data_IF_296424038125
#
_entry.id   IF_296424038125
#
_cell.length_a   1.000
_cell.length_b   1.000
_cell.length_c   1.000
_cell.angle_alpha   90.00
_cell.angle_beta   90.00
_cell.angle_gamma   90.00
#
_symmetry.space_group_name_H-M   'P 1'
#
loop_
_entity.id
_entity.type
_entity.pdbx_description
1 polymer ?
#
# COMPACT_ATOMS: atom_id res chain seq x y z
N UNK A 1 -6.17 5.42 40.67
CA UNK A 1 -4.99 6.19 40.31
C UNK A 1 -4.36 5.23 39.17
N UNK A 2 -4.67 6.56 37.98
CA UNK A 2 -4.09 6.06 36.49
C UNK A 2 -2.72 5.58 36.67
N UNK A 3 -2.24 4.34 36.10
CA UNK A 3 -0.79 4.12 36.03
C UNK A 3 -0.50 4.81 34.62
N UNK A 4 0.12 5.90 34.37
CA UNK A 4 0.21 6.23 33.30
C UNK A 4 1.84 5.43 32.86
N UNK A 5 1.25 4.51 31.60
CA UNK A 5 1.93 3.84 30.90
C UNK A 5 3.31 5.40 30.21
N UNK A 6 4.82 4.37 30.04
CA UNK A 6 5.11 5.15 29.76
C UNK A 6 5.17 5.01 28.16
N UNK A 7 5.85 5.90 26.89
CA UNK A 7 5.70 5.62 25.22
C UNK A 7 6.23 3.84 24.86
N UNK A 8 7.50 3.39 25.76
CA UNK A 8 8.14 2.15 25.40
C UNK A 8 6.65 1.43 25.71
N UNK A 9 5.55 0.99 26.62
CA UNK A 9 5.25 0.30 27.10
C UNK A 9 3.93 0.02 25.76
N UNK A 10 3.90 1.34 25.50
CA UNK A 10 2.76 1.29 24.18
C UNK A 10 2.96 1.05 22.63
N UNK A 11 4.49 1.53 22.79
CA UNK A 11 5.30 0.96 21.49
C UNK A 11 4.96 -0.81 21.46
N UNK A 12 5.53 -1.18 22.52
CA UNK A 12 5.70 -2.88 23.05
C UNK A 12 3.92 -3.45 22.62
N UNK A 13 3.34 -2.38 23.30
CA UNK A 13 1.69 -3.01 22.68
C UNK A 13 1.36 -2.77 21.32
N UNK A 14 2.13 -1.86 20.61
CA UNK A 14 1.49 -1.80 19.38
C UNK A 14 2.49 -3.35 17.93
N UNK A 15 3.89 -3.14 18.97
CA UNK A 15 4.21 -4.37 18.02
C UNK A 15 3.51 -5.26 17.71
N UNK A 16 3.32 -5.90 19.13
CA UNK A 16 2.54 -7.07 19.68
C UNK A 16 1.57 -7.56 18.78
N UNK A 17 0.60 -6.16 18.72
CA UNK A 17 -0.99 -6.29 18.05
C UNK A 17 -0.41 -6.00 16.33
N UNK A 18 0.70 -5.42 15.60
CA UNK A 18 0.71 -5.43 14.81
C UNK A 18 1.46 -7.05 13.91
N UNK A 19 2.40 -7.49 14.76
CA UNK A 19 2.22 -8.97 14.72
C UNK A 19 1.46 -9.88 14.62
N UNK A 20 0.23 -9.72 15.61
CA UNK A 20 -1.30 -10.22 15.77
C UNK A 20 -2.08 -10.25 14.20
N UNK A 21 -1.75 -8.93 13.74
CA UNK A 21 -2.61 -8.47 12.52
C UNK A 21 -1.58 -9.54 11.44
N UNK A 22 -0.76 -9.41 11.42
CA UNK A 22 -0.10 -9.85 10.45
C UNK A 22 -0.38 -11.63 10.52
N UNK A 23 -0.43 -11.64 11.40
CA UNK A 23 -1.04 -13.68 11.40
C UNK A 23 -1.82 -13.86 11.32
N UNK A 24 -2.84 -12.69 11.59
CA UNK A 24 -4.67 -12.78 11.09
C UNK A 24 -4.68 -12.80 9.85
N UNK A 25 -3.64 -11.51 8.96
CA UNK A 25 -3.90 -11.61 7.51
C UNK A 25 -3.29 -12.57 6.62
N UNK A 26 -2.36 -13.40 7.03
CA UNK A 26 -2.06 -14.81 6.62
C UNK A 26 -2.80 -15.93 6.71
N UNK A 27 -3.45 -16.00 7.86
CA UNK A 27 -4.50 -16.97 7.95
C UNK A 27 -5.93 -16.57 7.08
N UNK A 28 -5.98 -15.48 6.76
CA UNK A 28 -7.36 -14.79 6.62
C UNK A 28 -8.53 -14.75 7.29
N UNK A 29 -8.29 -14.11 8.63
CA UNK A 29 -9.02 -14.01 9.88
C UNK A 29 -9.16 -12.41 9.77
N UNK A 30 -10.34 -11.66 9.05
CA UNK A 30 -10.31 -10.62 8.42
C UNK A 30 -10.93 -10.05 10.04
N UNK A 31 -11.41 -10.66 10.61
CA UNK A 31 -12.13 -9.83 11.27
C UNK A 31 -10.76 -9.50 12.80
N UNK A 32 -10.55 -10.90 13.16
CA UNK A 32 -8.89 -10.69 14.28
C UNK A 32 -8.43 -9.55 13.62
N UNK A 33 -7.65 -9.39 12.10
CA UNK A 33 -6.81 -9.07 11.28
C UNK A 33 -7.20 -7.10 11.85
N UNK A 34 -8.84 -6.90 11.62
CA UNK A 34 -9.22 -5.43 12.05
C UNK A 34 -9.32 -5.46 13.24
N UNK A 35 -9.37 -5.95 14.28
CA UNK A 35 -9.50 -5.83 15.57
C UNK A 35 -7.68 -5.42 16.34
N UNK A 36 -6.73 -6.32 15.57
CA UNK A 36 -5.44 -6.48 16.04
C UNK A 36 -5.04 -5.21 15.44
N UNK A 37 -5.43 -4.56 14.34
CA UNK A 37 -4.60 -3.30 13.43
C UNK A 37 -5.62 -2.20 14.67
N UNK A 38 -6.82 -1.99 14.60
CA UNK A 38 -7.21 -1.08 15.38
C UNK A 38 -6.24 -0.43 16.93
N UNK A 39 -5.96 -1.70 17.69
CA UNK A 39 -5.72 -1.87 19.05
C UNK A 39 -3.93 -1.19 18.59
N UNK A 40 -3.47 -1.89 17.62
CA UNK A 40 -1.92 -1.43 17.57
C UNK A 40 -2.14 0.10 17.19
N UNK A 41 -2.82 0.81 16.07
CA UNK A 41 -3.32 2.08 15.95
C UNK A 41 -3.01 3.03 17.21
N UNK A 42 -4.18 2.74 17.79
CA UNK A 42 -4.99 3.09 19.60
C UNK A 42 -3.34 3.03 20.27
N UNK A 43 -2.84 1.65 20.14
CA UNK A 43 -1.14 2.32 20.85
C UNK A 43 -0.12 2.76 20.71
N UNK A 44 0.15 2.98 19.37
CA UNK A 44 0.87 4.50 18.93
C UNK A 44 0.19 5.22 18.84
N UNK A 45 -1.02 5.80 18.80
CA UNK A 45 -1.90 7.09 19.29
C UNK A 45 -1.25 7.62 21.06
N UNK A 46 -1.40 6.95 22.10
CA UNK A 46 -0.52 6.98 23.13
C UNK A 46 0.38 6.71 23.26
N UNK A 47 1.33 6.15 22.19
CA UNK A 47 2.77 6.35 22.54
C UNK A 47 3.34 8.22 21.94
N UNK A 48 2.58 8.21 21.16
CA UNK A 48 2.72 10.19 20.53
C UNK A 48 2.33 10.69 21.43
N UNK A 49 1.22 10.72 22.08
CA UNK A 49 0.57 11.44 23.36
C UNK A 49 1.86 11.21 24.42
N UNK A 50 2.73 10.36 24.61
CA UNK A 50 3.24 10.34 25.70
C UNK A 50 4.65 10.70 25.20
N UNK A 51 5.12 10.63 23.79
CA UNK A 51 6.43 11.16 23.33
C UNK A 51 6.29 11.38 21.78
N UNK A 52 7.11 12.33 21.56
CA UNK A 52 7.20 12.04 19.69
C UNK A 52 7.48 11.18 18.70
N UNK A 53 6.68 11.15 18.05
CA UNK A 53 7.04 9.82 17.25
C UNK A 53 8.43 9.37 16.33
N UNK A 54 8.84 8.37 16.65
CA UNK A 54 10.21 7.71 15.85
C UNK A 54 9.62 7.20 14.94
N UNK A 55 11.06 6.99 13.33
CA UNK A 55 11.00 6.23 12.62
C UNK A 55 10.04 5.13 12.72
N UNK A 56 10.70 4.18 13.88
CA UNK A 56 9.93 2.86 13.85
C UNK A 56 8.49 2.72 14.42
N UNK A 57 8.02 4.24 14.73
CA UNK A 57 6.37 4.00 15.05
C UNK A 57 6.21 4.45 13.90
N UNK A 58 6.51 5.45 12.81
CA UNK A 58 5.82 5.51 11.60
C UNK A 58 6.15 4.18 10.78
N UNK A 59 7.38 3.04 11.04
CA UNK A 59 7.00 2.42 10.06
C UNK A 59 6.23 1.24 10.59
N UNK A 60 5.69 1.19 12.21
CA UNK A 60 4.73 0.25 12.18
C UNK A 60 3.32 1.07 11.73
N UNK A 61 2.91 2.68 12.01
CA UNK A 61 1.67 2.88 11.13
C UNK A 61 1.91 2.58 9.55
N UNK A 62 3.09 2.55 8.72
CA UNK A 62 2.85 2.12 7.69
C UNK A 62 2.51 0.76 7.29
N UNK A 63 3.00 -0.39 7.58
CA UNK A 63 2.58 -1.57 7.83
C UNK A 63 1.32 -1.51 8.61
N UNK A 64 0.53 -1.07 9.44
CA UNK A 64 -0.71 -1.33 9.79
C UNK A 64 -1.67 -0.61 8.67
N UNK A 65 -1.52 0.29 7.70
CA UNK A 65 -2.34 0.95 7.02
C UNK A 65 -2.35 0.06 5.31
N UNK A 66 -0.60 -0.78 5.45
CA UNK A 66 -0.48 -1.78 4.41
C UNK A 66 -1.63 -3.27 4.92
N UNK A 67 -1.49 -3.61 5.54
CA UNK A 67 -2.48 -4.34 6.29
C UNK A 67 -4.06 -4.22 5.95
N UNK A 68 -4.72 -3.00 6.61
CA UNK A 68 -5.79 -2.85 6.21
C UNK A 68 -6.39 -2.45 5.04
N UNK A 69 -5.39 -2.08 3.65
CA UNK A 69 -5.25 -1.84 2.10
C UNK A 69 -5.84 -3.49 2.70
N UNK A 70 -5.57 -4.56 2.44
CA UNK A 70 -5.68 -5.98 2.30
C UNK A 70 -7.43 -5.86 2.77
N UNK A 71 -7.47 -5.69 3.88
CA UNK A 71 -8.45 -5.79 4.89
C UNK A 71 -9.78 -5.16 3.78
N UNK A 72 -9.81 -4.18 4.11
CA UNK A 72 -10.54 -3.08 3.19
C UNK A 72 -10.69 -3.81 1.54
N UNK A 73 -9.83 -4.39 0.90
CA UNK A 73 -9.89 -5.06 -0.55
C UNK A 73 -10.63 -6.15 -0.49
N UNK A 74 -10.12 -6.96 0.33
CA UNK A 74 -11.05 -8.56 0.54
C UNK A 74 -12.61 -7.82 1.00
N UNK A 75 -12.61 -7.14 1.48
CA UNK A 75 -14.50 -6.54 2.44
C UNK A 75 -14.90 -5.84 1.13
N UNK A 76 -14.33 -5.26 -0.25
CA UNK A 76 -15.47 -4.64 -0.84
C UNK A 76 -15.29 -3.20 -1.06
N UNK A 77 -14.40 -2.42 0.18
CA UNK A 77 -14.33 -1.38 0.48
C UNK A 77 -13.50 -0.68 -0.72
N UNK A 78 -13.45 -0.65 -1.52
CA UNK A 78 -12.57 0.25 -2.51
C UNK A 78 -11.77 1.57 -2.35
N UNK A 79 -12.44 2.11 -1.90
CA UNK A 79 -12.67 3.52 -1.78
C UNK A 79 -11.39 3.83 -0.27
N UNK A 80 -12.02 2.98 0.46
CA UNK A 80 -11.35 3.10 1.82
C UNK A 80 -9.77 2.39 2.22
N UNK A 81 -9.95 1.12 1.19
CA UNK A 81 -8.47 0.44 0.84
C UNK A 81 -7.70 1.38 -0.17
N UNK A 82 -7.86 2.26 -0.78
CA UNK A 82 -7.64 3.25 -1.65
C UNK A 82 -7.20 4.25 -0.69
N UNK A 83 -7.36 5.10 -0.14
CA UNK A 83 -7.40 5.92 1.64
C UNK A 83 -6.08 4.93 1.83
N UNK A 84 -6.37 3.71 2.74
CA UNK A 84 -5.29 3.30 3.19
C UNK A 84 -3.67 3.04 2.57
N UNK A 85 -3.79 2.61 1.14
CA UNK A 85 -3.02 2.23 0.52
C UNK A 85 -1.96 3.46 0.03
N UNK A 86 -2.77 4.78 -0.08
CA UNK A 86 -2.03 5.97 0.16
C UNK A 86 -1.53 6.04 1.11
N UNK A 87 -2.05 6.39 2.77
CA UNK A 87 -1.26 6.46 3.60
C UNK A 87 -0.04 5.24 3.75
N UNK A 88 -0.29 4.39 3.46
CA UNK A 88 1.02 3.11 3.50
C UNK A 88 2.19 3.25 2.47
N UNK A 89 1.81 3.92 1.17
CA UNK A 89 2.73 4.29 0.33
C UNK A 89 3.88 5.31 0.85
N UNK A 90 3.40 6.50 1.22
CA UNK A 90 3.20 7.78 1.66
C UNK A 90 4.27 7.57 3.05
N UNK A 91 4.13 6.64 3.98
CA UNK A 91 4.88 6.61 5.46
C UNK A 91 6.38 5.56 4.46
N UNK A 92 5.81 4.84 4.18
CA UNK A 92 7.21 3.78 3.19
C UNK A 92 8.26 4.52 2.59
N UNK A 93 7.55 5.75 1.55
CA UNK A 93 8.38 6.58 0.81
C UNK A 93 9.15 7.42 1.52
N UNK A 94 8.40 8.00 2.63
CA UNK A 94 9.14 8.98 3.95
C UNK A 94 10.67 8.68 3.34
N UNK A 95 10.24 6.87 4.66
CA UNK A 95 11.54 5.83 5.55
C UNK A 95 12.82 5.32 3.90
N UNK A 96 11.96 5.50 3.13
CA UNK A 96 13.08 4.93 1.68
C UNK A 96 14.23 6.15 1.70
N UNK A 97 15.30 5.65 1.87
CA UNK A 97 16.39 6.89 1.65
C UNK A 97 16.24 7.00 0.17
N UNK A 98 16.13 5.96 -1.12
CA UNK A 98 16.13 6.54 -1.85
C UNK A 98 15.48 7.19 -3.18
N UNK A 99 13.92 7.32 -2.13
CA UNK A 99 13.39 8.87 -2.39
C UNK A 99 12.67 7.78 -3.55
N UNK A 100 12.59 6.47 -3.44
CA UNK A 100 11.55 5.94 -4.82
C UNK A 100 12.61 5.98 -6.14
N UNK A 101 13.87 6.39 -6.41
CA UNK A 101 14.54 6.22 -7.47
C UNK A 101 15.39 5.05 -7.49
N UNK A 102 14.89 4.06 -8.35
CA UNK A 102 15.98 2.85 -9.05
C UNK A 102 17.14 3.26 -8.91
N UNK A 103 17.31 4.32 -9.32
CA UNK A 103 19.22 4.16 -9.79
C UNK A 103 20.16 4.94 -8.29
N UNK A 104 19.13 4.83 -7.07
CA UNK A 104 20.18 5.21 -6.10
C UNK A 104 20.10 3.87 -5.44
N UNK A 105 19.88 2.74 -6.15
CA UNK A 105 19.65 1.81 -4.90
C UNK A 105 21.02 0.94 -5.26
N UNK A 106 21.80 1.10 -5.90
CA UNK A 106 22.93 0.36 -6.71
C UNK A 106 23.90 0.67 -5.98
N UNK A 107 24.57 2.03 -4.99
CA UNK A 107 25.37 2.51 -4.39
C UNK A 107 25.35 2.09 -3.04
N UNK A 108 24.79 2.32 -2.68
CA UNK A 108 24.76 2.69 -0.91
C UNK A 108 23.86 1.94 0.26
N UNK A 109 23.28 0.98 -0.31
CA UNK A 109 22.03 0.88 0.63
C UNK A 109 22.65 -0.18 1.39
N UNK A 110 22.86 0.66 3.07
CA UNK A 110 23.55 -0.54 4.54
C UNK A 110 21.67 -1.54 4.20
N UNK A 111 21.78 -3.11 4.80
CA UNK A 111 21.09 -3.76 4.70
C UNK A 111 19.85 -3.22 5.78
N UNK A 112 20.23 -2.49 6.71
CA UNK A 112 18.81 -1.91 7.30
C UNK A 112 17.89 -1.23 6.52
N UNK A 113 18.43 -0.39 5.44
CA UNK A 113 17.42 0.35 4.21
C UNK A 113 16.77 -0.18 2.89
N UNK A 114 17.63 -1.42 2.79
CA UNK A 114 17.07 -2.77 1.73
C UNK A 114 15.52 -2.76 2.46
N UNK A 115 15.13 -3.04 3.19
CA UNK A 115 13.55 -3.28 3.70
C UNK A 115 13.24 -2.14 3.73
N UNK A 116 12.92 -1.11 3.70
CA UNK A 116 12.56 0.35 3.61
C UNK A 116 12.40 0.35 1.89
N UNK A 117 13.06 0.32 1.68
CA UNK A 117 13.05 0.24 -0.10
C UNK A 117 11.91 -0.79 -0.52
N UNK A 118 12.26 -1.81 -0.17
CA UNK A 118 11.53 -2.94 -0.51
C UNK A 118 9.68 -2.75 -0.18
N UNK A 119 9.77 -2.51 1.16
CA UNK A 119 8.35 -1.94 1.83
C UNK A 119 7.81 -1.16 0.69
N UNK A 120 8.23 -0.06 0.64
CA UNK A 120 8.24 1.33 -0.87
C UNK A 120 7.39 1.09 -1.95
N UNK A 121 8.61 -0.36 -2.45
CA UNK A 121 8.44 -0.77 -3.66
C UNK A 121 6.91 -1.52 -3.94
N UNK A 122 6.50 -2.29 -2.75
CA UNK A 122 5.42 -3.23 -2.44
C UNK A 122 4.32 -1.83 -2.34
N UNK A 123 4.25 -1.50 -1.81
CA UNK A 123 3.11 0.05 -1.24
C UNK A 123 2.84 0.58 -2.38
N UNK A 124 3.79 0.91 -2.90
CA UNK A 124 3.88 1.54 -4.33
C UNK A 124 2.61 0.67 -5.67
N UNK A 125 3.59 -0.68 -5.83
CA UNK A 125 2.96 -1.72 -6.59
C UNK A 125 1.46 -1.67 -6.44
N UNK A 126 1.00 -1.71 -5.19
CA UNK A 126 -0.46 -2.44 -4.44
C UNK A 126 -0.94 -1.27 -4.69
N UNK A 127 -0.81 0.01 -4.27
CA UNK A 127 -1.39 1.25 -4.48
C UNK A 127 -1.70 1.55 -5.95
N UNK A 128 -0.34 1.30 -6.90
CA UNK A 128 -0.78 1.12 -8.39
C UNK A 128 -1.98 0.84 -9.09
N UNK A 129 -1.81 -0.88 -8.46
CA UNK A 129 -3.41 -1.53 -8.21
C UNK A 129 -4.37 -0.92 -8.01
N UNK A 130 -4.51 -0.57 -7.02
CA UNK A 130 -5.49 0.02 -6.59
C UNK A 130 -6.35 1.07 -7.28
N UNK A 131 -5.36 1.94 -7.70
CA UNK A 131 -5.87 3.20 -8.55
C UNK A 131 -6.78 2.71 -9.93
N UNK A 132 -5.99 1.63 -10.43
CA UNK A 132 -6.22 1.34 -11.81
C UNK A 132 -7.88 0.50 -11.65
N UNK A 133 -7.95 -0.17 -10.45
CA UNK A 133 -9.20 -0.98 -9.96
C UNK A 133 -10.28 0.12 -10.25
N UNK A 134 -9.85 0.90 -9.39
CA UNK A 134 -11.03 2.33 -8.95
C UNK A 134 -11.03 2.77 -10.00
N UNK A 135 -10.31 3.55 -11.10
CA UNK A 135 -10.41 3.88 -12.07
C UNK A 135 -11.87 3.56 -13.44
N UNK A 136 -11.52 1.80 -13.29
CA UNK A 136 -11.93 1.10 -14.00
C UNK A 136 -13.59 0.83 -13.42
N UNK A 137 -13.81 0.81 -11.83
CA UNK A 137 -15.03 0.84 -11.46
C UNK A 137 -15.65 2.02 -11.59
N UNK A 138 -14.77 3.26 -11.07
CA UNK A 138 -15.62 4.88 -11.45
C UNK A 138 -15.97 5.18 -12.81
N UNK A 139 -15.64 4.09 -13.99
CA UNK A 139 -16.61 4.66 -15.07
C UNK A 139 -17.48 3.23 -15.60
N UNK A 140 -17.30 2.37 -14.79
CA UNK A 140 -18.64 0.82 -14.74
C UNK A 140 -19.74 1.95 -14.32
N UNK A 141 -19.66 2.35 -13.05
CA UNK A 141 -20.48 2.96 -12.25
C UNK A 141 -21.41 3.94 -12.85
N UNK A 142 -20.32 5.50 -13.65
CA UNK A 142 -20.54 6.39 -14.64
C UNK A 142 -21.33 5.90 -15.74
N UNK A 143 -21.13 4.70 -16.26
CA UNK A 143 -21.78 4.22 -17.21
C UNK A 143 -22.91 3.66 -16.81
N UNK A 144 -22.87 2.96 -15.92
CA UNK A 144 -24.36 2.32 -15.22
C UNK A 144 -25.70 3.19 -14.72
N UNK A 145 -24.75 4.63 -14.11
CA UNK A 145 -25.56 5.72 -14.04
C UNK A 145 -26.21 6.21 -15.16
N UNK A 146 -25.49 6.80 -16.14
CA UNK A 146 -26.08 7.40 -17.72
C UNK A 146 -27.02 6.32 -17.84
N UNK A 147 -26.70 4.94 -18.32
CA UNK A 147 -27.75 3.97 -18.57
C UNK A 147 -29.01 3.56 -17.81
N UNK A 148 -28.91 4.08 -16.46
CA UNK A 148 -30.65 4.71 -15.77
C UNK A 148 -30.92 5.56 -15.99
N UNK A 149 -30.27 6.50 -16.62
CA UNK A 149 -30.76 8.02 -17.09
C UNK A 149 -31.03 8.26 -18.49
N UNK A 150 -30.92 7.16 -18.64
CA UNK A 150 -31.67 7.40 -20.68
C UNK A 150 -30.75 7.34 -21.63
N UNK A 151 -29.51 7.26 -21.07
CA UNK A 151 -28.29 7.91 -22.32
C UNK A 151 -27.82 6.93 -22.24
N UNK A 152 -27.83 6.04 -23.03
CA UNK A 152 -26.83 4.71 -23.06
C UNK A 152 -25.84 5.05 -23.95
N UNK A 153 -24.54 4.67 -23.52
CA UNK A 153 -23.43 4.64 -23.99
C UNK A 153 -22.51 3.40 -23.50
N UNK A 154 -21.86 2.91 -24.21
CA UNK A 154 -20.95 1.84 -23.51
C UNK A 154 -19.52 2.31 -23.29
N UNK A 155 -18.95 1.62 -22.59
CA UNK A 155 -17.82 2.22 -21.49
C UNK A 155 -16.75 2.44 -22.17
N UNK A 156 -16.45 1.45 -23.75
CA UNK A 156 -15.41 1.23 -24.50
C UNK A 156 -15.59 2.54 -25.59
N UNK A 157 -16.86 3.06 -25.37
CA UNK A 157 -16.56 4.21 -26.94
C UNK A 157 -16.93 5.62 -26.00
N UNK A 158 -16.72 5.79 -24.92
CA UNK A 158 -16.31 6.97 -24.36
C UNK A 158 -15.08 7.45 -24.02
N UNK A 159 -14.72 8.64 -24.99
CA UNK A 159 -13.21 9.12 -24.89
C UNK A 159 -12.70 9.14 -23.38
N UNK A 160 -11.44 8.92 -22.76
CA UNK A 160 -10.94 9.11 -21.72
C UNK A 160 -11.27 10.53 -21.12
N UNK A 161 -11.60 11.09 -20.11
CA UNK A 161 -11.47 12.56 -19.49
C UNK A 161 -9.76 12.66 -19.52
N UNK A 162 -8.82 13.95 -19.56
CA UNK A 162 -7.52 14.06 -19.38
C UNK A 162 -7.58 13.62 -18.34
N UNK A 163 -7.87 13.58 -16.76
CA UNK A 163 -7.96 13.41 -15.27
C UNK A 163 -7.44 11.59 -15.60
N UNK A 164 -8.20 10.81 -16.73
CA UNK A 164 -8.16 9.34 -16.51
C UNK A 164 -7.00 9.07 -17.30
N UNK A 165 -6.90 9.96 -18.47
CA UNK A 165 -5.48 9.75 -19.15
C UNK A 165 -4.32 9.58 -17.97
N UNK A 166 -4.32 10.44 -17.16
CA UNK A 166 -3.16 11.16 -16.55
C UNK A 166 -3.12 10.32 -15.35
N UNK A 167 -4.52 9.50 -14.86
CA UNK A 167 -3.99 8.54 -14.16
C UNK A 167 -3.70 7.11 -14.28
N UNK A 168 -4.09 6.68 -15.32
CA UNK A 168 -3.18 5.26 -16.00
C UNK A 168 -1.70 5.84 -16.16
N UNK A 169 -1.70 7.31 -17.24
CA UNK A 169 0.11 7.61 -16.60
C UNK A 169 0.93 6.97 -15.43
N UNK A 170 0.16 7.80 -14.49
CA UNK A 170 0.59 7.54 -12.95
C UNK A 170 0.53 6.25 -12.64
N UNK A 171 -0.22 5.32 -12.96
CA UNK A 171 -0.43 3.43 -12.28
C UNK A 171 0.62 3.08 -13.37
N UNK A 172 1.00 3.24 -14.64
CA UNK A 172 2.02 2.62 -15.63
C UNK A 172 3.31 2.99 -15.29
N UNK A 173 3.78 4.14 -14.68
CA UNK A 173 4.93 4.75 -14.50
C UNK A 173 5.33 4.23 -13.05
N UNK A 174 4.35 4.23 -12.01
CA UNK A 174 4.71 3.87 -10.45
C UNK A 174 4.44 2.15 -10.30
N UNK A 175 3.88 1.29 -11.26
CA UNK A 175 3.90 -0.07 -11.12
C UNK A 175 5.34 -0.56 -11.75
N UNK A 176 5.89 -0.14 -12.95
CA UNK A 176 7.04 -0.09 -13.26
C UNK A 176 8.29 0.38 -12.58
N UNK A 177 8.19 1.19 -12.09
CA UNK A 177 8.79 2.21 -10.69
C UNK A 177 9.58 1.06 -9.81
N UNK A 178 8.45 0.70 -9.22
CA UNK A 178 8.15 -0.91 -8.19
C UNK A 178 9.08 -2.11 -8.72
N UNK A 179 8.66 -1.84 -9.82
CA UNK A 179 9.41 -3.57 -9.94
C UNK A 179 11.05 -3.20 -10.61
N UNK A 180 11.26 -2.25 -11.04
CA UNK A 180 12.87 -1.84 -11.39
C UNK A 180 13.68 -1.65 -10.22
N UNK A 181 13.18 -0.83 -9.03
CA UNK A 181 13.49 -0.89 -7.46
C UNK A 181 13.67 -2.45 -7.58
N UNK A 182 12.81 -3.84 -7.18
CA UNK A 182 12.93 -4.98 -7.03
C UNK A 182 14.00 -5.60 -8.09
N UNK A 183 14.21 -5.20 -9.03
CA UNK A 183 14.91 -5.74 -9.99
C UNK A 183 16.62 -5.71 -9.75
N UNK A 184 16.50 -4.17 -9.03
CA UNK A 184 18.41 -3.68 -8.39
C UNK A 184 18.43 -4.18 -7.19
N UNK A 185 17.06 -4.15 -6.10
CA UNK A 185 17.15 -4.82 -4.73
C UNK A 185 17.92 -6.77 -5.00
N UNK A 186 16.92 -7.18 -5.87
CA UNK A 186 17.48 -8.75 -6.37
C UNK A 186 19.01 -8.51 -6.95
N UNK A 187 19.36 -7.92 -7.31
CA UNK A 187 20.93 -7.89 -7.81
C UNK A 187 22.06 -7.93 -6.98
N UNK A 188 22.03 -7.19 -5.92
CA UNK A 188 22.04 -6.16 -4.73
C UNK A 188 22.44 -7.27 -3.43
N UNK A 189 21.52 -7.71 -3.06
CA UNK A 189 20.94 -8.18 -1.61
C UNK A 189 20.89 -9.58 -1.78
N UNK A 190 21.40 -10.60 -0.68
CA UNK A 190 21.16 -11.66 -0.89
C UNK A 190 19.75 -12.43 -0.12
N UNK A 191 19.17 -11.11 0.83
CA UNK A 191 17.40 -11.32 1.33
C UNK A 191 16.62 -11.16 0.39
N UNK A 192 16.55 -10.74 -1.09
CA UNK A 192 15.25 -10.17 -2.15
C UNK A 192 15.90 -10.93 -3.01
N UNK A 193 15.01 -12.37 -3.20
CA UNK A 193 14.75 -13.00 -4.40
C UNK A 193 14.20 -12.84 -5.77
N UNK A 194 13.87 -13.99 -6.43
CA UNK A 194 13.16 -14.15 -7.81
C UNK A 194 11.55 -14.35 -7.09
N UNK A 195 11.59 -15.02 -6.16
CA UNK A 195 10.25 -14.35 -5.67
C UNK A 195 9.09 -13.23 -5.56
N UNK A 196 10.20 -12.57 -4.90
CA UNK A 196 9.64 -11.35 -4.21
C UNK A 196 9.85 -10.37 -5.58
N UNK A 197 10.61 -10.48 -6.99
CA UNK A 197 10.45 -9.52 -8.04
C UNK A 197 9.33 -10.39 -8.59
N UNK A 198 9.35 -11.82 -8.93
CA UNK A 198 7.71 -12.30 -9.49
C UNK A 198 6.55 -11.69 -8.71
N UNK A 199 6.48 -11.75 -7.27
CA UNK A 199 5.01 -10.76 -6.46
C UNK A 199 4.80 -9.71 -7.21
N UNK A 200 6.08 -8.95 -7.18
CA UNK A 200 5.84 -6.95 -7.39
C UNK A 200 5.44 -7.05 -8.99
N UNK A 201 6.37 -8.36 -9.52
CA UNK A 201 6.08 -8.07 -11.33
C UNK A 201 4.49 -8.79 -11.86
N UNK A 202 3.83 -9.58 -10.94
CA UNK A 202 2.67 -9.71 -10.73
C UNK A 202 1.68 -8.77 -9.99
N UNK A 203 1.89 -7.88 -9.42
CA UNK A 203 1.54 -6.49 -8.97
C UNK A 203 1.14 -5.79 -10.11
N UNK A 204 2.23 -5.59 -10.68
CA UNK A 204 2.18 -4.69 -12.19
C UNK A 204 1.38 -5.13 -13.01
N UNK A 205 1.56 -6.30 -13.26
CA UNK A 205 0.66 -6.93 -14.34
C UNK A 205 -0.78 -6.94 -14.01
N UNK A 206 -1.54 -7.19 -12.41
CA UNK A 206 -2.71 -6.98 -12.82
C UNK A 206 -2.99 -5.21 -12.82
N UNK A 207 -2.12 -4.76 -12.46
CA UNK A 207 -2.55 -3.02 -12.44
C UNK A 207 -2.79 -3.02 -14.31
N UNK A 208 -1.60 -3.49 -14.82
CA UNK A 208 -2.00 -3.15 -16.71
C UNK A 208 -3.24 -3.55 -16.90
N UNK A 209 -3.38 -4.60 -16.60
CA UNK A 209 -4.62 -5.51 -17.01
C UNK A 209 -5.63 -4.55 -16.70
N UNK A 210 -5.64 -4.43 -15.52
CA UNK A 210 -7.15 -3.41 -15.13
C UNK A 210 -7.68 -1.94 -16.17
N UNK A 211 -6.31 -1.69 -16.19
CA UNK A 211 -6.49 -0.96 -17.22
C UNK A 211 -6.92 -1.00 -19.11
N UNK A 212 -6.66 -1.88 -18.87
CA UNK A 212 -7.15 -2.82 -20.46
C UNK A 212 -8.23 -2.84 -20.32
N UNK A 213 -9.21 -2.74 -19.30
CA UNK A 213 -10.33 -3.34 -19.18
C UNK A 213 -11.83 -1.40 -19.62
N UNK A 214 -10.70 -0.65 -19.92
CA UNK A 214 -11.07 0.76 -20.12
C UNK A 214 -11.36 1.36 -21.44
#
# INVERSE_FOLDING_TARGET
MTFWRSADVWRRVAQKQLLRSQAAVASQNWRLATVANQRAQMAIGRAAAASKLTSKDEQVLASLHYDLTEIYSVGGHMYAALAQAEKAWQLYHRLDPTGGDPTKVNNTLKAEDEQAVAHAADALVRLARLRAVGLVQSRQEAAEYARSAGHYQPIGGQPLSPADVQEQAWVRKHAELAVTCYERLTRISARYGGSDLARVRSGRDRALAALREL
#
